data_IF_216467131597
#
_entry.id   IF_216467131597
#
_cell.length_a   1.000
_cell.length_b   1.000
_cell.length_c   1.000
_cell.angle_alpha   90.00
_cell.angle_beta   90.00
_cell.angle_gamma   90.00
#
_symmetry.space_group_name_H-M   'P 1'
#
loop_
_entity.id
_entity.type
_entity.pdbx_description
1 polymer ?
#
# COMPACT_ATOMS: atom_id res chain seq x y z
N UNK A 1 -3.75 6.20 6.47
CA UNK A 1 -2.69 6.72 7.29
C UNK A 1 -2.16 5.51 7.80
N UNK A 2 -1.24 5.81 8.82
CA UNK A 2 -0.44 4.63 9.89
C UNK A 2 -0.04 5.51 10.54
N UNK A 3 -0.32 5.21 12.33
CA UNK A 3 0.53 6.21 13.60
C UNK A 3 0.92 4.99 13.98
N UNK A 4 2.49 5.68 14.67
CA UNK A 4 3.12 4.88 15.35
C UNK A 4 3.04 6.06 16.74
N UNK A 5 3.14 4.49 18.12
CA UNK A 5 2.96 5.15 19.31
C UNK A 5 4.39 5.17 20.12
N UNK A 6 4.98 6.85 19.83
CA UNK A 6 6.30 6.87 20.15
C UNK A 6 6.27 7.41 21.80
N UNK A 7 7.59 6.82 22.14
CA UNK A 7 7.66 6.20 23.96
C UNK A 7 8.59 7.54 24.47
N UNK A 8 9.38 8.29 23.94
CA UNK A 8 10.41 9.58 24.05
C UNK A 8 9.64 10.66 25.18
N UNK A 9 9.92 11.45 25.44
CA UNK A 9 9.72 12.94 26.39
C UNK A 9 10.01 13.68 25.11
N UNK A 10 11.50 13.71 24.50
CA UNK A 10 11.37 14.50 23.33
C UNK A 10 11.51 14.59 22.13
N UNK A 11 10.49 15.32 21.75
CA UNK A 11 10.59 15.68 20.17
C UNK A 11 12.12 14.88 19.33
N UNK A 12 11.52 14.14 18.23
CA UNK A 12 12.51 13.86 17.20
C UNK A 12 11.61 14.30 15.99
N UNK A 13 12.43 14.78 15.13
CA UNK A 13 12.39 14.88 13.74
C UNK A 13 13.38 13.84 12.98
N UNK A 14 12.68 13.32 12.36
CA UNK A 14 13.37 12.45 11.20
C UNK A 14 12.93 12.78 9.61
N UNK A 15 14.18 12.91 8.72
CA UNK A 15 13.83 13.16 7.55
C UNK A 15 15.36 12.73 6.61
N UNK A 16 15.15 12.08 5.34
CA UNK A 16 13.34 11.58 5.22
C UNK A 16 13.14 10.10 6.03
N UNK A 17 11.72 10.58 6.62
CA UNK A 17 11.45 8.73 7.17
C UNK A 17 10.46 8.55 5.73
N UNK A 18 10.64 7.22 5.15
CA UNK A 18 9.74 6.50 4.23
C UNK A 18 9.44 5.27 4.99
N UNK A 19 7.91 5.26 4.60
CA UNK A 19 7.13 4.29 4.72
C UNK A 19 6.52 3.31 3.59
N UNK A 20 6.66 1.99 3.82
CA UNK A 20 6.18 1.10 2.78
C UNK A 20 5.34 0.00 3.07
N UNK A 21 4.24 -0.22 2.37
CA UNK A 21 3.18 -0.98 2.70
C UNK A 21 3.30 -2.58 1.73
N UNK A 22 2.55 -3.32 2.02
CA UNK A 22 2.70 -4.41 1.18
C UNK A 22 1.71 -5.75 1.23
N UNK A 23 1.13 -6.90 1.07
CA UNK A 23 0.66 -7.70 1.18
C UNK A 23 1.34 -9.12 1.28
N UNK A 24 1.77 -9.90 1.92
CA UNK A 24 2.39 -11.51 1.76
C UNK A 24 1.70 -12.71 2.57
N UNK A 25 2.01 -13.64 1.87
CA UNK A 25 1.47 -14.84 2.56
C UNK A 25 1.89 -15.35 3.82
N UNK A 26 3.03 -15.17 4.04
CA UNK A 26 4.00 -15.12 5.47
C UNK A 26 2.88 -14.69 6.39
N UNK A 27 3.54 -14.98 7.98
CA UNK A 27 2.39 -15.09 9.53
C UNK A 27 3.70 -14.62 10.37
N UNK A 28 5.07 -14.82 9.85
CA UNK A 28 6.01 -14.65 10.46
C UNK A 28 7.72 -14.18 9.80
N UNK A 29 8.60 -14.24 10.27
CA UNK A 29 10.06 -13.80 9.61
C UNK A 29 10.78 -15.41 10.68
N UNK A 30 11.30 -15.87 9.66
CA UNK A 30 11.99 -17.37 10.16
C UNK A 30 13.51 -17.05 11.01
N UNK A 31 14.61 -15.97 10.13
CA UNK A 31 15.66 -15.89 10.78
C UNK A 31 16.01 -13.96 10.75
N UNK A 32 17.10 -13.76 10.77
CA UNK A 32 17.48 -12.17 10.44
C UNK A 32 17.62 -11.50 9.01
N UNK A 33 18.01 -13.02 8.23
CA UNK A 33 18.29 -12.54 6.95
C UNK A 33 16.54 -12.76 6.04
N UNK A 34 16.08 -13.21 6.89
CA UNK A 34 14.28 -13.49 6.07
C UNK A 34 13.63 -12.06 5.63
N UNK A 35 13.65 -11.33 5.31
CA UNK A 35 13.01 -10.27 4.69
C UNK A 35 12.09 -10.13 3.52
N UNK A 36 10.98 -9.17 3.62
CA UNK A 36 10.00 -8.79 2.23
C UNK A 36 10.77 -8.46 1.41
N UNK A 37 10.78 -8.68 0.17
CA UNK A 37 11.48 -8.42 -0.82
C UNK A 37 11.12 -6.60 -0.94
N UNK A 38 12.04 -5.51 -1.59
CA UNK A 38 11.37 -4.03 -1.51
C UNK A 38 10.40 -3.81 -2.79
N UNK A 39 10.46 -4.65 -3.71
CA UNK A 39 10.03 -5.05 -5.67
C UNK A 39 8.61 -5.11 -4.89
N UNK A 40 8.05 -6.18 -4.12
CA UNK A 40 6.39 -6.84 -3.32
C UNK A 40 6.03 -5.41 -2.59
N UNK A 41 6.82 -4.41 -1.86
CA UNK A 41 6.10 -3.28 -1.59
C UNK A 41 5.45 -2.14 -2.10
N UNK A 42 5.18 -1.14 -1.42
CA UNK A 42 4.53 -0.06 -2.17
C UNK A 42 4.84 1.16 -1.53
N UNK A 43 6.00 2.11 -1.67
CA UNK A 43 6.35 3.64 -1.15
C UNK A 43 4.59 4.23 -1.19
N UNK A 44 3.98 4.03 0.00
CA UNK A 44 3.22 5.32 0.58
C UNK A 44 3.40 6.50 0.70
N UNK A 45 4.59 7.02 1.67
CA UNK A 45 5.02 8.33 2.06
C UNK A 45 6.67 8.10 1.83
N UNK A 46 6.99 9.34 1.81
CA UNK A 46 8.49 9.91 1.80
C UNK A 46 8.87 11.50 2.19
N UNK A 47 9.17 11.83 3.54
CA UNK A 47 8.72 13.10 4.11
C UNK A 47 10.21 13.40 5.33
N UNK A 48 9.83 14.68 5.85
CA UNK A 48 10.74 14.85 7.41
C UNK A 48 9.00 14.71 8.06
N UNK A 49 9.10 14.02 9.17
CA UNK A 49 8.07 13.17 10.39
C UNK A 49 8.94 13.68 11.34
N UNK A 50 7.95 14.38 12.32
CA UNK A 50 8.26 14.78 13.45
C UNK A 50 7.56 13.84 14.90
N UNK A 51 8.32 12.77 15.43
CA UNK A 51 7.59 12.28 16.39
C UNK A 51 7.60 13.11 17.96
N UNK A 52 6.49 13.15 18.25
CA UNK A 52 6.13 13.39 19.80
C UNK A 52 5.70 12.75 20.58
N UNK A 53 5.57 12.32 21.87
CA UNK A 53 5.38 11.41 22.83
C UNK A 53 3.73 10.74 22.36
N UNK A 54 3.17 9.98 22.28
CA UNK A 54 2.17 9.37 21.77
C UNK A 54 1.70 8.79 20.61
N UNK A 55 1.09 9.29 20.30
CA UNK A 55 0.44 8.62 18.56
C UNK A 55 0.81 9.79 17.75
N UNK A 56 1.91 9.29 16.56
CA UNK A 56 2.33 9.85 16.04
C UNK A 56 1.68 9.31 14.46
N UNK A 57 0.89 10.35 13.47
CA UNK A 57 -0.13 9.68 12.42
C UNK A 57 0.93 10.65 11.28
N UNK A 58 1.15 9.72 10.68
CA UNK A 58 1.60 9.71 9.13
C UNK A 58 0.74 9.82 8.07
N UNK A 59 0.13 10.69 7.15
CA UNK A 59 -0.83 10.32 6.37
C UNK A 59 -0.13 10.29 4.97
N UNK A 60 -0.49 9.71 3.87
CA UNK A 60 -0.58 9.25 2.68
C UNK A 60 -1.11 9.74 1.83
N UNK A 61 -0.51 10.19 0.61
CA UNK A 61 -1.11 11.24 -0.21
C UNK A 61 -2.04 10.00 -1.02
N UNK A 62 -2.16 8.67 -0.76
CA UNK A 62 -2.94 7.70 -1.94
C UNK A 62 -2.87 6.67 -1.16
N UNK A 63 -4.50 6.10 -0.54
CA UNK A 63 -4.68 5.01 0.04
C UNK A 63 -3.62 3.77 -0.28
N UNK A 64 -3.26 3.13 0.22
CA UNK A 64 -3.30 1.54 0.29
C UNK A 64 -4.47 0.47 0.10
N UNK A 65 -4.67 0.31 -0.57
CA UNK A 65 -5.53 -0.94 -1.31
C UNK A 65 -5.01 -2.19 -0.79
N UNK A 66 -5.54 -2.84 0.31
CA UNK A 66 -5.41 -4.30 1.03
C UNK A 66 -6.65 -5.14 0.34
N UNK A 67 -6.17 -5.90 -0.36
CA UNK A 67 -7.09 -7.10 -0.67
C UNK A 67 -8.02 -8.03 0.08
N UNK A 68 -7.20 -8.40 1.38
CA UNK A 68 -8.07 -9.27 2.65
C UNK A 68 -7.64 -10.31 2.66
N UNK A 69 -6.62 -10.77 1.75
CA UNK A 69 -6.63 -12.03 1.68
C UNK A 69 -5.20 -12.14 2.01
N UNK A 70 -3.78 -11.58 2.26
CA UNK A 70 -2.54 -11.70 3.02
C UNK A 70 -2.90 -10.93 4.31
N UNK A 71 -1.02 -11.00 4.61
CA UNK A 71 -0.76 -10.21 5.75
C UNK A 71 -0.55 -8.96 5.19
N UNK A 72 -0.35 -8.14 5.82
CA UNK A 72 0.11 -6.64 6.05
C UNK A 72 0.95 -6.89 6.49
N UNK A 73 1.97 -5.84 5.43
CA UNK A 73 3.18 -5.40 5.89
C UNK A 73 3.31 -4.16 6.17
N UNK A 74 4.13 -3.46 6.82
CA UNK A 74 4.57 -2.35 7.21
C UNK A 74 5.63 -1.89 6.86
N UNK A 75 6.74 -1.22 6.36
CA UNK A 75 7.57 -1.16 6.56
C UNK A 75 8.37 0.41 6.75
N UNK A 76 9.14 0.45 7.84
CA UNK A 76 9.52 2.26 8.40
C UNK A 76 10.91 1.77 7.63
N UNK A 77 11.69 2.97 7.39
CA UNK A 77 12.91 2.89 6.85
C UNK A 77 13.00 5.05 7.75
N UNK A 78 14.32 4.40 8.02
CA UNK A 78 14.98 6.27 8.79
C UNK A 78 16.73 6.09 7.82
N UNK A 79 15.93 6.96 7.29
CA UNK A 79 17.76 7.52 6.83
C UNK A 79 18.12 8.83 6.71
N UNK A 80 17.81 9.51 7.93
CA UNK A 80 18.18 10.86 8.33
C UNK A 80 19.48 11.02 8.38
N UNK A 81 20.14 9.98 8.81
CA UNK A 81 21.57 9.63 9.24
C UNK A 81 21.82 10.24 10.59
N UNK A 82 20.88 10.51 11.51
CA UNK A 82 21.29 10.65 12.72
C UNK A 82 21.46 9.13 13.37
N UNK A 83 22.55 9.56 14.22
CA UNK A 83 22.92 8.49 15.20
C UNK A 83 21.45 8.26 16.60
N UNK A 84 20.71 7.14 16.41
CA UNK A 84 20.01 6.53 17.08
C UNK A 84 20.62 5.83 18.27
N UNK A 85 20.86 6.19 19.82
CA UNK A 85 21.55 5.37 20.90
C UNK A 85 20.18 4.05 20.44
N UNK A 86 21.28 3.10 20.66
CA UNK A 86 20.78 1.51 20.74
C UNK A 86 19.81 1.40 21.80
N UNK A 87 20.26 2.30 22.52
CA UNK A 87 19.42 1.62 24.13
C UNK A 87 18.09 2.34 24.80
N UNK A 88 17.42 3.11 23.80
CA UNK A 88 15.87 3.97 23.69
C UNK A 88 15.55 3.49 23.14
N UNK A 89 14.20 2.99 23.35
CA UNK A 89 13.28 2.11 22.53
C UNK A 89 12.05 3.18 22.10
N UNK A 90 12.39 3.72 20.35
CA UNK A 90 11.45 4.79 20.63
C UNK A 90 9.94 4.58 20.18
N UNK A 91 9.66 3.39 20.04
CA UNK A 91 8.36 3.14 19.42
C UNK A 91 7.73 2.30 20.73
N UNK A 92 6.87 1.92 21.67
CA UNK A 92 6.09 1.48 22.21
C UNK A 92 6.18 -0.01 21.42
N UNK A 93 6.14 -1.12 22.20
CA UNK A 93 5.81 -2.73 21.03
C UNK A 93 4.95 -3.24 22.55
N UNK A 94 4.62 -4.15 21.28
CA UNK A 94 3.95 -5.65 22.18
C UNK A 94 4.68 -7.05 21.88
N UNK A 95 4.58 -7.61 22.34
CA UNK A 95 5.11 -9.29 22.63
C UNK A 95 4.33 -10.11 21.62
N UNK A 96 5.16 -10.55 20.89
CA UNK A 96 4.23 -11.67 20.13
C UNK A 96 4.57 -12.84 20.31
N UNK A 97 4.28 -14.57 19.65
CA UNK A 97 4.73 -15.74 20.07
C UNK A 97 5.66 -16.22 18.53
N UNK A 98 5.77 -15.57 17.85
CA UNK A 98 6.93 -15.68 16.48
C UNK A 98 7.24 -14.36 16.24
N UNK A 99 8.43 -14.50 15.30
CA UNK A 99 9.29 -13.37 14.82
C UNK A 99 8.17 -12.39 14.15
N UNK A 100 7.86 -11.24 14.76
CA UNK A 100 7.15 -10.53 13.80
C UNK A 100 7.32 -9.29 13.20
N UNK A 101 8.56 -8.93 13.49
CA UNK A 101 9.56 -8.00 13.05
C UNK A 101 10.86 -8.32 12.85
N UNK A 102 11.20 -7.50 11.35
CA UNK A 102 13.06 -7.97 10.79
C UNK A 102 13.40 -6.53 10.64
N UNK A 103 14.53 -6.34 11.74
CA UNK A 103 14.85 -4.72 11.93
C UNK A 103 16.35 -4.88 11.26
N UNK A 104 17.01 -4.36 10.44
CA UNK A 104 18.62 -3.76 10.18
C UNK A 104 18.51 -2.20 10.40
N UNK A 105 19.78 -2.28 11.13
CA UNK A 105 20.28 -0.50 11.39
C UNK A 105 21.74 -0.80 10.80
N UNK A 106 22.47 0.48 10.47
CA UNK A 106 23.74 0.76 10.17
C UNK A 106 24.13 1.72 10.85
N UNK A 107 25.42 1.62 11.43
CA UNK A 107 25.77 2.87 11.64
C UNK A 107 27.24 3.68 10.64
N UNK A 108 26.75 3.27 9.27
CA UNK A 108 27.51 4.00 8.38
C UNK A 108 26.87 4.38 6.85
N UNK A 109 25.94 5.45 7.51
CA UNK A 109 25.08 6.25 6.58
C UNK A 109 23.88 5.74 5.99
N UNK A 110 23.20 6.40 4.77
CA UNK A 110 22.00 6.31 4.57
C UNK A 110 22.04 4.22 4.55
N UNK A 111 20.97 3.90 4.34
CA UNK A 111 20.87 2.69 4.78
C UNK A 111 19.92 2.54 2.67
N UNK A 112 20.63 1.70 1.98
CA UNK A 112 20.10 0.85 0.84
C UNK A 112 19.23 -0.16 0.62
N UNK A 113 18.19 0.06 1.46
CA UNK A 113 17.30 -1.16 1.32
C UNK A 113 16.90 -2.06 0.32
N UNK A 114 17.62 -1.75 -1.30
CA UNK A 114 17.47 -2.73 -2.09
C UNK A 114 19.24 -3.79 -1.47
N UNK A 115 20.15 -3.10 -1.55
CA UNK A 115 21.14 -3.52 -1.30
C UNK A 115 21.81 -3.33 0.51
N UNK A 116 21.22 -3.66 1.36
CA UNK A 116 21.67 -3.90 3.23
C UNK A 116 23.37 -4.32 2.74
N UNK A 117 24.01 -3.82 3.14
CA UNK A 117 25.89 -3.79 3.13
C UNK A 117 25.81 -4.64 4.18
N UNK A 118 26.70 -5.80 4.26
CA UNK A 118 27.47 -6.86 5.12
C UNK A 118 27.70 -5.45 6.79
N UNK A 119 28.00 -4.40 6.62
CA UNK A 119 28.12 -3.80 8.06
C UNK A 119 27.21 -3.30 8.76
N UNK A 120 26.06 -4.21 8.46
CA UNK A 120 25.03 -3.43 9.38
C UNK A 120 24.99 -4.60 10.01
N UNK A 121 23.45 -4.52 11.24
CA UNK A 121 23.10 -5.36 12.06
C UNK A 121 21.29 -5.84 11.24
N UNK A 122 21.62 -6.93 11.58
CA UNK A 122 20.19 -7.61 11.50
C UNK A 122 19.38 -8.23 12.64
N UNK A 123 18.46 -8.10 13.35
CA UNK A 123 17.59 -8.81 13.98
C UNK A 123 16.24 -9.39 13.56
N UNK A 124 15.74 -10.39 14.08
CA UNK A 124 14.24 -10.81 14.07
C UNK A 124 13.69 -10.95 15.41
N UNK A 125 12.35 -9.75 15.56
CA UNK A 125 12.19 -9.61 17.15
C UNK A 125 10.44 -10.57 17.08
N UNK A 126 10.44 -10.64 18.26
CA UNK A 126 9.33 -11.46 18.93
C UNK A 126 8.56 -10.58 19.59
N UNK A 127 8.25 -9.39 18.87
CA UNK A 127 7.77 -7.99 18.86
C UNK A 127 7.62 -7.81 17.49
N UNK A 128 6.63 -6.35 18.11
CA UNK A 128 6.03 -5.72 17.43
C UNK A 128 5.71 -4.22 17.52
N UNK A 129 5.99 -3.09 16.61
CA UNK A 129 5.53 -1.92 17.05
C UNK A 129 4.09 -1.88 17.09
N UNK A 130 3.59 -1.13 18.17
CA UNK A 130 2.12 -0.17 18.17
C UNK A 130 1.64 0.49 17.51
N UNK A 131 1.38 -0.07 16.39
CA UNK A 131 0.22 0.62 15.12
C UNK A 131 -0.79 0.86 14.77
N UNK A 132 -1.94 1.89 15.02
CA UNK A 132 -2.78 2.00 14.25
C UNK A 132 -2.58 2.17 12.86
N UNK A 133 -3.73 1.87 12.30
CA UNK A 133 -3.71 2.19 11.16
C UNK A 133 -5.43 2.69 10.58
N UNK A 134 -5.81 3.46 10.19
CA UNK A 134 -7.06 4.41 9.32
C UNK A 134 -7.21 3.22 8.04
N UNK A 135 -8.58 2.77 8.44
CA UNK A 135 -9.00 1.71 7.26
C UNK A 135 -10.40 2.78 6.81
N UNK A 136 -10.54 2.93 5.46
CA UNK A 136 -11.63 3.03 4.73
C UNK A 136 -12.67 2.13 4.04
N UNK A 137 -13.79 1.83 4.12
CA UNK A 137 -14.50 1.04 3.43
C UNK A 137 -14.15 1.50 1.71
N UNK A 138 -14.13 0.86 0.73
CA UNK A 138 -14.27 1.00 -0.53
C UNK A 138 -15.30 1.61 -0.86
N UNK A 139 -16.61 2.20 0.06
CA UNK A 139 -17.86 2.61 -0.51
C UNK A 139 -17.78 3.68 -0.98
N UNK A 140 -18.11 4.00 -1.93
CA UNK A 140 -17.74 5.11 -2.33
C UNK A 140 -16.26 5.40 -3.00
N UNK A 141 -15.06 4.66 -2.95
CA UNK A 141 -14.31 4.75 -4.55
C UNK A 141 -14.25 3.74 -5.59
N UNK A 142 -14.62 4.96 -6.52
CA UNK A 142 -14.45 4.16 -8.22
C UNK A 142 -13.28 3.92 -8.59
N UNK A 143 -13.03 2.63 -8.32
CA UNK A 143 -12.31 1.75 -9.12
C UNK A 143 -12.39 0.86 -10.27
N UNK A 144 -11.13 2.14 -11.32
CA UNK A 144 -11.05 1.53 -12.72
C UNK A 144 -10.99 -0.21 -12.83
N UNK A 145 -12.60 -0.58 -13.75
CA UNK A 145 -12.74 -2.08 -14.18
C UNK A 145 -10.86 -2.04 -15.09
N UNK A 146 -10.71 -3.63 -14.96
CA UNK A 146 -9.64 -4.07 -15.00
C UNK A 146 -9.77 -5.21 -17.06
N UNK A 147 -9.34 -5.50 -17.61
CA UNK A 147 -9.72 -6.70 -18.91
C UNK A 147 -10.27 -6.29 -19.86
N UNK A 148 -10.50 -4.90 -19.58
CA UNK A 148 -11.86 -4.00 -20.46
C UNK A 148 -11.72 -4.79 -22.23
N UNK A 149 -12.31 -5.42 -22.84
CA UNK A 149 -12.43 -6.13 -23.81
C UNK A 149 -13.93 -5.60 -24.39
N UNK A 150 -13.42 -5.68 -26.37
CA UNK A 150 -14.68 -5.26 -26.83
C UNK A 150 -14.35 -6.68 -28.01
N UNK A 151 -15.69 -7.36 -28.05
CA UNK A 151 -16.00 -8.34 -28.91
C UNK A 151 -17.02 -8.50 -29.59
N UNK A 152 -17.49 -9.46 -30.50
CA UNK A 152 -18.82 -9.98 -31.59
C UNK A 152 -19.33 -8.31 -32.40
N UNK A 153 -18.29 -7.72 -33.01
CA UNK A 153 -18.47 -6.61 -33.30
C UNK A 153 -19.36 -6.87 -35.17
N UNK A 154 -20.01 -6.58 -34.86
CA UNK A 154 -20.86 -6.04 -36.52
C UNK A 154 -21.14 -5.18 -36.64
N UNK A 155 -21.75 -4.87 -37.87
CA UNK A 155 -22.63 -3.05 -38.25
C UNK A 155 -22.54 -2.72 -37.30
N UNK A 156 -23.63 -3.00 -36.37
CA UNK A 156 -24.98 -2.37 -35.76
C UNK A 156 -24.43 -2.89 -34.32
N UNK A 157 -23.61 -3.90 -33.59
CA UNK A 157 -23.67 -3.94 -32.17
C UNK A 157 -22.14 -4.53 -31.92
N UNK A 158 -21.94 -4.52 -30.67
CA UNK A 158 -20.53 -4.74 -29.85
C UNK A 158 -20.22 -5.18 -28.75
N UNK A 159 -19.94 -5.93 -28.21
CA UNK A 159 -19.54 -6.58 -26.67
C UNK A 159 -18.69 -6.06 -25.82
N UNK A 160 -19.01 -5.35 -24.66
CA UNK A 160 -17.68 -4.78 -23.69
C UNK A 160 -18.34 -5.65 -23.05
N UNK A 161 -16.76 -6.09 -22.40
CA UNK A 161 -16.65 -6.46 -21.19
C UNK A 161 -15.60 -6.33 -20.35
N UNK A 162 -15.49 -6.82 -19.57
CA UNK A 162 -14.22 -6.28 -18.36
C UNK A 162 -14.62 -6.74 -16.80
N UNK A 163 -13.45 -6.45 -15.98
CA UNK A 163 -13.61 -7.74 -14.48
C UNK A 163 -13.62 -6.32 -13.29
N UNK A 164 -15.13 -6.36 -13.23
CA UNK A 164 -15.53 -5.50 -11.89
C UNK A 164 -14.23 -5.29 -10.48
N UNK A 165 -13.93 -4.39 -10.22
CA UNK A 165 -13.31 -4.25 -9.02
C UNK A 165 -14.28 -4.73 -7.64
N UNK A 166 -14.05 -5.42 -6.81
CA UNK A 166 -14.25 -5.93 -5.60
C UNK A 166 -14.94 -4.73 -5.06
N UNK A 167 -16.84 -5.09 -4.88
CA UNK A 167 -17.22 -4.02 -4.17
C UNK A 167 -18.26 -3.49 -5.17
N UNK A 168 -18.10 -3.07 -6.33
CA UNK A 168 -18.07 -2.38 -7.51
C UNK A 168 -19.03 -3.13 -8.23
N UNK A 169 -20.56 -2.75 -8.13
CA UNK A 169 -21.77 -3.33 -8.94
C UNK A 169 -22.51 -2.38 -10.16
N UNK A 170 -21.99 -0.86 -10.17
CA UNK A 170 -22.30 -0.61 -10.99
C UNK A 170 -21.10 0.34 -11.92
N UNK A 171 -21.51 0.75 -13.16
CA UNK A 171 -20.54 1.54 -14.16
C UNK A 171 -21.09 2.17 -14.86
N UNK A 172 -20.12 3.18 -15.35
CA UNK A 172 -20.60 4.07 -16.33
C UNK A 172 -20.03 4.08 -17.90
N UNK A 173 -20.74 3.25 -18.93
CA UNK A 173 -20.01 2.73 -20.30
C UNK A 173 -20.07 4.40 -21.31
N UNK A 174 -18.77 4.84 -21.61
CA UNK A 174 -19.22 5.48 -22.66
C UNK A 174 -18.07 4.70 -23.90
N UNK A 175 -19.00 5.16 -24.83
CA UNK A 175 -18.45 4.78 -26.28
C UNK A 175 -19.19 5.92 -27.21
N UNK A 176 -18.23 5.89 -28.78
CA UNK A 176 -18.31 6.71 -29.68
C UNK A 176 -17.67 6.26 -30.92
N UNK A 177 -18.22 6.01 -32.10
CA UNK A 177 -17.77 6.01 -33.86
C UNK A 177 -15.98 6.86 -33.90
N UNK A 178 -15.46 6.06 -34.35
CA UNK A 178 -14.40 6.63 -34.25
C UNK A 178 -14.16 8.03 -35.26
N UNK A 179 -15.43 7.71 -36.22
CA UNK A 179 -15.63 9.88 -36.55
C UNK A 179 -15.50 10.52 -35.91
N UNK A 180 -16.79 9.99 -34.99
CA UNK A 180 -17.38 10.65 -34.09
C UNK A 180 -16.62 11.98 -33.35
N UNK A 181 -17.17 13.11 -32.67
CA UNK A 181 -16.52 13.82 -32.11
C UNK A 181 -17.01 13.82 -30.47
N UNK A 182 -18.40 13.36 -30.73
CA UNK A 182 -18.80 13.35 -28.84
C UNK A 182 -18.97 11.88 -28.66
N UNK A 183 -18.87 11.88 -27.31
CA UNK A 183 -19.12 10.53 -27.17
C UNK A 183 -21.01 10.06 -26.43
N UNK A 184 -21.23 8.99 -26.78
CA UNK A 184 -22.27 8.49 -25.91
C UNK A 184 -22.22 7.70 -24.45
N UNK A 185 -22.81 7.91 -23.72
CA UNK A 185 -22.48 7.71 -22.21
C UNK A 185 -24.11 6.55 -21.84
N UNK A 186 -23.85 5.61 -21.04
CA UNK A 186 -24.45 4.33 -20.60
C UNK A 186 -24.51 5.08 -19.32
N UNK A 187 -24.93 5.50 -18.11
CA UNK A 187 -25.04 5.43 -16.94
C UNK A 187 -25.26 4.33 -16.41
N UNK A 188 -25.32 4.03 -14.74
CA UNK A 188 -25.77 2.90 -14.28
C UNK A 188 -25.97 1.30 -14.73
N UNK A 189 -25.07 1.16 -15.54
CA UNK A 189 -24.04 -0.12 -16.14
C UNK A 189 -24.19 -1.11 -14.97
N UNK A 190 -25.02 -2.17 -14.28
CA UNK A 190 -24.89 -2.89 -13.31
C UNK A 190 -24.36 -4.50 -13.96
N UNK A 191 -23.39 -5.56 -13.48
CA UNK A 191 -23.40 -6.72 -13.68
C UNK A 191 -24.99 -7.46 -14.22
N UNK A 192 -24.79 -8.72 -14.79
CA UNK A 192 -23.47 -9.35 -15.16
C UNK A 192 -22.56 -8.48 -16.22
N UNK A 193 -21.55 -9.05 -16.34
CA UNK A 193 -20.09 -8.09 -16.94
C UNK A 193 -20.05 -7.82 -18.66
N UNK A 194 -21.15 -7.71 -19.01
CA UNK A 194 -20.99 -7.21 -20.44
C UNK A 194 -22.19 -6.25 -21.17
N UNK A 195 -21.96 -5.61 -21.62
CA UNK A 195 -22.74 -4.90 -22.20
C UNK A 195 -23.01 -4.99 -23.74
N UNK A 196 -23.91 -5.40 -24.24
CA UNK A 196 -24.54 -5.51 -26.03
C UNK A 196 -24.85 -3.71 -26.47
N UNK A 197 -23.81 -3.26 -26.66
CA UNK A 197 -23.80 -1.85 -27.90
C UNK A 197 -24.28 -2.16 -29.15
N UNK A 198 -25.58 -1.69 -29.13
CA UNK A 198 -26.43 -1.37 -30.68
C UNK A 198 -26.05 0.03 -31.47
N UNK A 199 -25.10 0.10 -32.16
CA UNK A 199 -24.68 0.93 -32.89
C UNK A 199 -24.98 1.53 -34.05
N UNK A 200 -26.39 2.45 -34.10
CA UNK A 200 -27.06 2.25 -35.63
C UNK A 200 -25.50 3.39 -36.27
N UNK A 201 -25.61 3.28 -37.71
CA UNK A 201 -24.87 3.68 -38.39
C UNK A 201 -26.03 4.85 -39.58
#
# INVERSE_FOLDING_TARGET
SVSFNYGLSDPMTVSPTTIYMGEVDRTAFYDDEDRVPLDSLTQMFSGSVTFSQGWVTITFDEPFIYSGTGNLVVGYLNNSGQYLSELEGYFYVSNTADYKTNVYFSNWGTININNLNRWGSQSSLNQRPNIKLSIASLEGFCFAPSNVTVSSITGETAVVSWNAPEGQTTFGVAYKEASAETWVTLPNVTLPLFVTLMVYF
#
